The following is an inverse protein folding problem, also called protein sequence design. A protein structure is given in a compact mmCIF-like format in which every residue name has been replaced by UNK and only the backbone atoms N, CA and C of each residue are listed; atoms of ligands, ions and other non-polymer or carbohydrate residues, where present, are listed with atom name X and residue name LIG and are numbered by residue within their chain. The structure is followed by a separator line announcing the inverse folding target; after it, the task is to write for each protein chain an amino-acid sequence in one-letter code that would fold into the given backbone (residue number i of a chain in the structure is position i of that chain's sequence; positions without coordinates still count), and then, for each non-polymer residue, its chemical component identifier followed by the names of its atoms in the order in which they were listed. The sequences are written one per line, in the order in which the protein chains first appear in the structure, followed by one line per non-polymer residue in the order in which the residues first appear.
data_IF_544930749923
#
_entry.id   IF_544930749923
#
_cell.length_a   1.000
_cell.length_b   1.000
_cell.length_c   1.000
_cell.angle_alpha   90.00
_cell.angle_beta   90.00
_cell.angle_gamma   90.00
#
_symmetry.space_group_name_H-M   'P 1'
#
loop_
_entity.id
_entity.type
_entity.pdbx_description
1 polymer ?
#
# COMPACT_ATOMS: atom_id res chain seq x y z
N UNK A 1 1.48 21.00 17.81
CA UNK A 1 0.95 19.32 17.38
C UNK A 1 0.03 19.55 16.71
N UNK A 2 -0.87 18.90 15.82
CA UNK A 2 -1.93 18.78 15.05
C UNK A 2 -3.21 18.59 15.65
N UNK A 3 -2.83 18.38 16.75
CA UNK A 3 -4.02 18.65 17.70
C UNK A 3 -4.45 19.48 18.87
N UNK A 4 -3.88 20.69 17.77
CA UNK A 4 -3.87 22.09 18.43
C UNK A 4 -4.59 23.07 16.95
N UNK A 5 -4.91 22.42 15.84
CA UNK A 5 -5.67 22.97 15.01
C UNK A 5 -6.88 22.75 14.59
N UNK A 6 -7.61 23.90 14.24
CA UNK A 6 -9.01 24.11 14.24
C UNK A 6 -9.70 22.95 12.84
N UNK A 7 -10.90 22.53 13.61
CA UNK A 7 -11.37 21.26 12.52
C UNK A 7 -10.64 21.77 11.44
N UNK A 8 -11.23 22.26 10.76
CA UNK A 8 -10.99 22.85 9.55
C UNK A 8 -9.71 22.99 8.92
N UNK A 9 -8.74 22.94 9.51
CA UNK A 9 -6.98 22.73 9.16
C UNK A 9 -6.66 21.18 9.17
N UNK A 10 -7.71 20.46 10.25
CA UNK A 10 -7.50 18.86 9.89
C UNK A 10 -8.04 18.53 8.75
N UNK A 11 -9.19 18.94 8.64
CA UNK A 11 -9.80 18.71 7.51
C UNK A 11 -9.12 18.80 6.49
N UNK A 12 -8.79 20.10 6.13
CA UNK A 12 -7.93 20.57 4.81
C UNK A 12 -6.63 19.94 4.96
N UNK A 13 -5.92 19.14 5.57
CA UNK A 13 -4.58 18.52 5.77
C UNK A 13 -5.42 16.45 5.66
N UNK A 14 -6.31 16.05 5.87
CA UNK A 14 -6.62 14.86 5.27
C UNK A 14 -7.26 15.29 4.17
N UNK A 15 -7.45 15.76 3.00
CA UNK A 15 -7.86 16.39 2.35
C UNK A 15 -6.85 15.82 1.12
N UNK A 16 -5.64 17.20 1.53
CA UNK A 16 -4.31 17.24 1.46
C UNK A 16 -3.19 15.57 1.27
N UNK A 17 -3.37 15.26 2.17
CA UNK A 17 -3.09 13.72 2.54
C UNK A 17 -3.81 12.59 1.28
N UNK A 18 -5.13 12.38 1.44
CA UNK A 18 -5.57 11.55 0.31
C UNK A 18 -5.29 12.21 -1.16
N UNK A 19 -5.39 13.25 -1.41
CA UNK A 19 -5.03 13.78 -2.91
C UNK A 19 -3.44 13.70 -3.33
N UNK A 20 -2.89 13.70 -2.06
CA UNK A 20 -1.63 13.56 -2.47
C UNK A 20 -1.49 12.33 -3.17
N UNK A 21 -1.59 11.15 -1.94
CA UNK A 21 -1.40 9.97 -2.39
C UNK A 21 -2.34 9.43 -3.30
N UNK A 22 -3.38 9.85 -3.70
CA UNK A 22 -4.04 9.19 -5.23
C UNK A 22 -3.53 9.83 -6.23
N UNK A 23 -2.67 10.92 -5.94
CA UNK A 23 -2.17 11.28 -7.35
C UNK A 23 -0.74 10.80 -7.53
N UNK A 24 -0.17 9.80 -6.32
CA UNK A 24 1.32 9.45 -7.10
C UNK A 24 0.73 7.92 -6.70
N UNK A 25 -0.44 7.38 -6.45
CA UNK A 25 -0.92 5.79 -6.83
C UNK A 25 -1.60 6.12 -8.43
N UNK A 26 -2.01 6.98 -9.00
CA UNK A 26 -2.35 6.93 -10.17
C UNK A 26 -1.14 6.98 -11.00
N UNK A 27 -0.22 7.98 -10.72
CA UNK A 27 1.23 8.18 -11.45
C UNK A 27 2.35 6.81 -11.43
N UNK A 28 2.75 6.34 -10.09
CA UNK A 28 3.58 5.26 -10.05
C UNK A 28 2.90 3.85 -9.67
N UNK A 29 1.78 3.92 -9.56
CA UNK A 29 1.00 2.28 -9.63
C UNK A 29 1.94 1.10 -8.47
N UNK A 30 1.89 0.19 -8.64
CA UNK A 30 2.58 -0.66 -8.20
C UNK A 30 4.44 -0.22 -7.62
N UNK A 31 5.03 0.41 -8.51
CA UNK A 31 5.78 1.29 -7.82
C UNK A 31 5.41 2.09 -6.85
N UNK A 32 4.98 2.28 -6.18
CA UNK A 32 4.59 3.31 -4.94
C UNK A 32 4.68 2.42 -4.05
N UNK A 33 5.78 1.77 -3.63
CA UNK A 33 6.12 0.83 -2.48
C UNK A 33 4.90 1.13 -0.71
N UNK A 34 5.47 2.24 -0.23
CA UNK A 34 5.57 3.03 0.98
C UNK A 34 5.08 4.30 1.02
N UNK A 35 4.18 4.85 2.26
CA UNK A 35 3.86 6.06 2.45
C UNK A 35 3.67 6.17 3.98
N UNK A 36 5.11 6.78 4.50
CA UNK A 36 4.99 7.09 5.77
C UNK A 36 4.44 8.78 6.07
N UNK A 37 3.60 8.41 7.08
CA UNK A 37 3.02 10.18 7.25
C UNK A 37 3.68 10.04 9.02
N UNK A 38 4.04 11.66 8.81
CA UNK A 38 5.29 12.13 10.51
C UNK A 38 4.07 13.46 10.76
N UNK A 39 3.20 13.12 11.81
CA UNK A 39 2.74 14.16 12.50
C UNK A 39 3.80 14.47 14.13
N UNK A 40 4.38 14.05 14.01
CA UNK A 40 5.61 14.02 15.23
C UNK A 40 6.66 15.27 15.40
N UNK A 41 6.87 16.10 13.75
CA UNK A 41 7.38 17.02 13.27
C UNK A 41 6.00 18.23 13.53
N UNK A 42 7.54 19.72 13.59
CA UNK A 42 6.51 20.82 13.58
C UNK A 42 5.74 21.07 12.18
N UNK A 43 6.08 20.32 10.83
CA UNK A 43 5.19 20.15 9.76
C UNK A 43 5.05 19.07 9.57
N UNK A 44 3.37 18.75 9.80
CA UNK A 44 2.85 17.52 8.99
C UNK A 44 3.21 17.21 7.47
N UNK A 45 3.97 16.03 7.21
CA UNK A 45 4.18 15.51 6.11
C UNK A 45 3.99 14.18 5.85
N UNK A 46 4.39 14.42 4.31
CA UNK A 46 4.85 11.97 3.89
C UNK A 46 5.68 11.94 3.47
N UNK A 47 6.26 10.71 3.93
CA UNK A 47 7.58 10.52 2.72
C UNK A 47 6.71 9.51 2.09
N UNK A 48 7.00 9.41 0.57
CA UNK A 48 6.83 8.56 -0.24
C UNK A 48 8.17 8.11 -1.15
N UNK A 49 7.93 6.12 -1.10
CA UNK A 49 8.79 5.49 -1.57
C UNK A 49 8.90 4.97 -2.74
N UNK A 50 8.96 5.27 -3.85
CA UNK A 50 8.76 4.70 -4.95
C UNK A 50 9.77 3.96 -5.40
N UNK A 51 9.86 2.55 -6.21
CA UNK A 51 10.62 1.99 -6.73
C UNK A 51 10.53 1.32 -8.00
N UNK A 52 11.62 1.83 -9.41
CA UNK A 52 11.32 1.29 -10.60
C UNK A 52 11.09 0.00 -10.54
N UNK A 53 10.21 -0.81 -11.54
CA UNK A 53 10.25 -2.11 -11.90
C UNK A 53 12.09 -2.49 -12.32
N UNK A 54 12.47 -3.33 -12.55
CA UNK A 54 13.61 -3.70 -12.94
C UNK A 54 13.20 -4.18 -14.40
N UNK A 55 14.69 -4.11 -15.19
CA UNK A 55 14.18 -4.50 -16.57
C UNK A 55 14.81 -5.45 -16.63
N UNK A 56 14.90 -6.65 -18.14
CA UNK A 56 15.17 -8.01 -18.10
C UNK A 56 16.53 -8.04 -17.55
N UNK A 57 17.76 -7.20 -17.78
CA UNK A 57 18.51 -7.15 -17.00
C UNK A 57 18.78 -7.31 -15.67
N UNK A 58 17.92 -6.91 -14.95
CA UNK A 58 17.93 -6.73 -13.53
C UNK A 58 18.40 -5.29 -12.99
N UNK A 59 18.22 -4.30 -13.74
CA UNK A 59 18.36 -2.88 -13.59
C UNK A 59 17.50 -1.56 -13.32
N UNK A 60 17.32 -1.34 -12.49
CA UNK A 60 16.53 -0.23 -11.72
C UNK A 60 17.09 1.09 -12.23
N UNK A 61 16.13 1.37 -13.77
CA UNK A 61 15.78 2.84 -13.93
C UNK A 61 14.92 4.06 -13.60
N UNK A 62 15.84 4.60 -13.09
CA UNK A 62 14.53 6.11 -12.40
C UNK A 62 13.78 6.46 -13.96
N UNK A 63 14.28 6.73 -14.65
CA UNK A 63 13.66 7.39 -15.95
C UNK A 63 12.29 6.66 -16.24
N UNK A 64 11.80 5.00 -15.86
CA UNK A 64 11.03 4.82 -15.92
C UNK A 64 9.77 5.34 -14.86
N UNK A 65 9.98 6.00 -13.97
CA UNK A 65 8.80 6.30 -12.93
C UNK A 65 8.74 7.68 -12.80
N UNK A 66 10.01 8.23 -12.90
CA UNK A 66 10.62 9.74 -13.13
C UNK A 66 10.28 10.76 -14.50
N UNK A 67 8.95 11.44 -14.60
CA UNK A 67 8.79 12.18 -15.99
C UNK A 67 9.93 12.95 -16.23
N UNK A 68 10.67 13.84 -15.13
CA UNK A 68 11.76 14.52 -15.37
C UNK A 68 13.17 13.60 -15.68
N UNK A 69 13.32 12.86 -15.13
CA UNK A 69 14.44 12.01 -15.38
C UNK A 69 14.15 11.48 -16.84
N UNK A 70 12.81 10.74 -17.41
CA UNK A 70 12.49 10.23 -18.98
C UNK A 70 12.91 11.65 -19.89
N UNK A 71 12.14 12.63 -19.67
CA UNK A 71 12.69 13.98 -20.84
C UNK A 71 14.17 14.02 -20.97
N UNK A 72 14.86 14.17 -20.14
CA UNK A 72 16.14 14.26 -19.79
C UNK A 72 17.25 13.03 -20.27
N UNK A 73 16.73 11.72 -20.02
CA UNK A 73 17.26 10.44 -20.76
C UNK A 73 16.61 10.52 -22.52
N UNK A 74 15.64 11.01 -22.71
CA UNK A 74 15.11 10.64 -24.57
C UNK A 74 16.74 12.12 -24.76
N UNK A 75 16.23 13.10 -24.68
CA UNK A 75 17.76 14.01 -24.86
C UNK A 75 18.74 13.67 -24.99
N UNK A 76 19.17 12.67 -24.35
CA UNK A 76 20.51 12.19 -23.86
C UNK A 76 20.67 10.80 -25.31
N UNK A 77 19.38 10.29 -25.31
CA UNK A 77 19.57 9.31 -26.44
C UNK A 77 19.44 9.78 -27.87
N UNK A 78 18.73 10.87 -27.82
CA UNK A 78 19.27 11.66 -29.22
C UNK A 78 20.14 12.45 -29.49
N UNK A 79 21.52 12.62 -29.05
CA UNK A 79 22.33 12.51 -29.04
C UNK A 79 22.90 14.33 -28.70
N UNK A 80 21.48 15.18 -27.85
CA UNK A 80 21.62 16.36 -27.54
C UNK A 80 22.25 16.51 -26.24
N UNK A 81 23.18 17.92 -26.24
CA UNK A 81 23.91 18.39 -25.08
C UNK A 81 23.46 18.61 -23.79
N UNK A 82 24.82 18.62 -22.84
CA UNK A 82 24.42 18.87 -21.66
C UNK A 82 23.22 19.99 -20.99
N UNK A 83 23.47 20.74 -22.00
CA UNK A 83 22.36 21.82 -21.81
C UNK A 83 21.23 21.92 -22.22
N UNK A 84 20.72 21.04 -23.12
CA UNK A 84 19.16 20.34 -23.75
C UNK A 84 19.05 19.67 -22.33
N UNK A 85 19.69 18.76 -21.78
CA UNK A 85 18.94 17.61 -21.25
C UNK A 85 18.69 18.32 -19.85
N UNK A 86 19.19 19.06 -19.30
CA UNK A 86 18.84 20.00 -18.32
C UNK A 86 17.64 20.88 -18.37
N UNK A 87 17.34 21.25 -19.54
CA UNK A 87 16.47 22.14 -20.16
C UNK A 87 15.38 21.37 -20.22
N UNK A 88 15.43 20.24 -20.83
CA UNK A 88 14.24 19.30 -20.67
C UNK A 88 13.70 18.53 -19.55
N UNK A 89 14.45 18.05 -19.01
CA UNK A 89 14.75 17.98 -17.03
C UNK A 89 13.78 19.15 -16.44
N UNK A 90 14.16 20.29 -16.81
CA UNK A 90 13.55 21.12 -15.96
C UNK A 90 12.41 21.61 -16.35
N UNK A 91 11.68 22.06 -17.75
CA UNK A 91 10.88 22.05 -17.80
C UNK A 91 9.76 20.83 -17.76
N UNK A 92 10.10 19.39 -17.30
CA UNK A 92 9.21 18.52 -17.26
C UNK A 92 9.18 18.81 -15.36
N UNK A 93 9.64 18.92 -14.58
CA UNK A 93 10.02 19.04 -13.69
C UNK A 93 8.76 20.11 -12.57
N UNK A 94 8.68 21.36 -13.98
CA UNK A 94 7.94 22.56 -13.94
C UNK A 94 6.77 21.88 -14.11
N UNK A 95 6.23 21.02 -15.37
CA UNK A 95 4.86 20.36 -15.95
C UNK A 95 4.09 19.64 -14.75
N UNK A 96 5.35 19.05 -14.13
CA UNK A 96 4.81 18.24 -12.71
C UNK A 96 4.52 18.71 -11.70
N UNK A 97 5.09 19.48 -11.03
CA UNK A 97 4.59 20.71 -10.02
C UNK A 97 3.56 21.39 -10.60
N UNK A 98 2.95 21.53 -11.75
CA UNK A 98 1.93 22.34 -12.41
C UNK A 98 0.87 21.62 -12.73
N UNK A 99 1.17 20.37 -12.40
CA UNK A 99 0.04 18.83 -12.52
C UNK A 99 -0.10 19.02 -11.27
N UNK A 100 0.82 18.62 -10.38
CA UNK A 100 0.67 18.61 -8.99
C UNK A 100 -0.20 19.91 -8.05
N UNK A 101 0.06 20.98 -8.53
CA UNK A 101 -1.04 21.93 -7.99
C UNK A 101 -1.91 21.86 -8.41
N UNK A 102 -2.59 21.71 -9.30
CA UNK A 102 -3.58 21.76 -10.07
C UNK A 102 -4.73 20.55 -9.30
N UNK A 103 -4.14 19.13 -9.07
CA UNK A 103 -4.64 18.66 -8.59
C UNK A 103 -5.15 17.86 -7.43
N UNK A 104 -3.69 18.69 -6.58
CA UNK A 104 -3.91 18.53 -5.26
C UNK A 104 -3.66 20.15 -4.42
N UNK A 105 -2.42 20.57 -4.98
CA UNK A 105 -2.51 22.04 -4.22
C UNK A 105 -3.73 23.04 -4.08
N UNK A 106 -4.28 23.22 -5.49
CA UNK A 106 -4.85 24.41 -5.35
C UNK A 106 -6.63 23.77 -4.66
N UNK A 107 -7.35 22.48 -5.04
CA UNK A 107 -8.09 22.05 -4.43
C UNK A 107 -8.02 22.23 -2.74
N UNK A 108 -6.50 21.99 -2.53
CA UNK A 108 -6.55 22.07 -1.21
C UNK A 108 -5.90 23.37 -0.34
N UNK A 109 -6.14 24.41 -0.93
CA UNK A 109 -6.10 25.83 -0.47
C UNK A 109 -4.71 26.40 -0.78
N UNK A 110 -3.70 25.73 -0.87
CA UNK A 110 -2.44 25.72 -1.66
C UNK A 110 -2.30 26.69 -2.29
N UNK A 111 -1.07 27.54 -2.51
CA UNK A 111 -0.26 28.38 -3.53
C UNK A 111 0.69 27.33 -3.95
N UNK A 112 1.13 27.80 -5.48
CA UNK A 112 1.74 26.86 -6.66
C UNK A 112 2.64 27.69 -6.13
N UNK A 113 3.28 28.87 -5.90
CA UNK A 113 4.58 29.60 -5.76
C UNK A 113 4.52 29.72 -4.15
N UNK A 114 5.76 29.79 -3.45
CA UNK A 114 5.68 30.65 -2.03
C UNK A 114 5.97 31.93 -2.21
N UNK A 115 6.02 32.39 -0.98
CA UNK A 115 6.11 33.95 -0.86
C UNK A 115 7.47 34.57 -1.68
N UNK A 116 8.67 33.86 -1.16
CA UNK A 116 9.57 34.32 -1.66
C UNK A 116 9.84 34.53 -3.26
N UNK A 117 8.83 33.99 -4.12
CA UNK A 117 9.02 33.57 -5.59
C UNK A 117 8.43 35.02 -6.29
N UNK A 118 7.59 35.63 -5.40
CA UNK A 118 6.67 36.78 -6.09
C UNK A 118 6.90 38.08 -5.77
N UNK A 119 7.61 38.65 -7.35
CA UNK A 119 7.45 40.01 -7.42
C UNK A 119 6.49 40.39 -8.88
N UNK A 120 4.87 40.40 -7.91
CA UNK A 120 3.81 41.08 -9.24
C UNK A 120 3.39 42.53 -9.37
N UNK A 121 3.30 43.09 -10.32
CA UNK A 121 2.37 43.91 -10.37
C UNK A 121 1.36 44.32 -9.67
N UNK A 122 0.14 44.99 -9.88
CA UNK A 122 -1.14 45.43 -9.57
C UNK A 122 -1.55 44.84 -10.60
N UNK A 123 -1.46 44.94 -12.09
CA UNK A 123 -2.28 44.10 -12.67
C UNK A 123 -2.20 42.75 -12.94
N UNK A 124 -0.60 42.68 -13.14
CA UNK A 124 -0.58 40.78 -12.74
C UNK A 124 -1.71 39.99 -11.85
N UNK A 125 -1.32 40.55 -10.28
CA UNK A 125 -2.42 40.41 -9.32
C UNK A 125 -3.67 40.26 -10.13
N UNK A 126 -4.18 41.37 -10.13
CA UNK A 126 -5.67 41.28 -10.63
C UNK A 126 -6.47 40.36 -11.85
N UNK A 127 -5.20 40.11 -12.94
CA UNK A 127 -5.41 39.14 -13.84
C UNK A 127 -5.24 37.99 -13.10
N UNK A 128 -4.52 37.07 -12.27
CA UNK A 128 -4.42 36.23 -11.33
C UNK A 128 -5.86 35.71 -10.78
N UNK A 129 -6.17 36.86 -9.99
CA UNK A 129 -7.37 36.60 -9.67
C UNK A 129 -8.68 36.06 -10.34
N UNK A 130 -9.09 36.55 -11.67
CA UNK A 130 -9.99 36.32 -12.37
C UNK A 130 -9.44 34.91 -12.92
N UNK A 131 -7.96 34.04 -13.17
CA UNK A 131 -7.92 33.04 -13.40
C UNK A 131 -8.47 32.17 -12.70
N UNK A 132 -7.86 32.63 -11.15
CA UNK A 132 -8.26 31.96 -10.02
C UNK A 132 -9.82 31.41 -9.88
N UNK A 133 -10.38 32.45 -10.16
CA UNK A 133 -11.57 32.44 -9.88
C UNK A 133 -12.58 31.61 -11.62
N UNK A 134 -12.11 31.37 -12.22
CA UNK A 134 -12.44 30.85 -13.41
C UNK A 134 -11.80 29.10 -13.43
N UNK A 135 -10.53 29.16 -12.79
CA UNK A 135 -10.10 27.92 -12.36
C UNK A 135 -11.01 26.91 -10.58
N UNK A 136 -11.69 27.66 -10.56
CA UNK A 136 -12.53 27.40 -8.79
C UNK A 136 -13.79 26.55 -9.80
N UNK A 137 -14.34 27.42 -10.54
CA UNK A 137 -15.04 26.46 -11.52
C UNK A 137 -14.96 25.71 -12.07
N UNK A 138 -13.72 25.61 -12.63
CA UNK A 138 -12.85 24.27 -12.99
C UNK A 138 -12.78 23.13 -12.35
N UNK A 139 -12.49 23.24 -11.28
CA UNK A 139 -12.34 22.64 -10.15
C UNK A 139 -13.24 21.84 -9.76
N UNK A 140 -14.83 22.49 -9.52
CA UNK A 140 -15.73 21.76 -9.23
C UNK A 140 -16.57 20.69 -10.35
N UNK A 141 -16.40 20.81 -11.80
CA UNK A 141 -16.49 20.19 -12.42
C UNK A 141 -15.34 18.96 -12.18
N UNK A 142 -14.20 18.91 -12.40
CA UNK A 142 -12.91 17.50 -11.82
C UNK A 142 -13.79 17.14 -10.56
N UNK A 143 -14.27 17.89 -9.48
CA UNK A 143 -14.41 17.15 -8.13
C UNK A 143 -15.72 15.99 -8.27
N UNK A 144 -16.22 15.97 -8.99
CA UNK A 144 -17.35 14.75 -9.99
C UNK A 144 -16.57 14.40 -10.23
N UNK A 145 -15.69 14.17 -10.88
CA UNK A 145 -15.17 12.95 -11.70
C UNK A 145 -14.01 12.36 -10.78
N UNK A 146 -13.41 13.23 -10.05
CA UNK A 146 -12.61 12.71 -8.69
C UNK A 146 -13.32 11.62 -7.59
N UNK A 147 -14.58 12.23 -7.09
CA UNK A 147 -15.53 11.79 -6.03
C UNK A 147 -16.23 10.47 -7.08
N UNK A 148 -16.69 10.40 -7.80
CA UNK A 148 -16.62 9.00 -8.98
C UNK A 148 -15.25 7.72 -9.02
N UNK A 149 -14.25 8.30 -9.10
CA UNK A 149 -13.00 7.51 -9.41
C UNK A 149 -12.82 6.80 -7.98
N UNK A 150 -12.78 7.97 -6.80
CA UNK A 150 -12.60 7.67 -5.35
C UNK A 150 -13.61 6.55 -4.69
N UNK A 151 -14.92 6.60 -5.59
CA UNK A 151 -15.78 5.29 -5.45
C UNK A 151 -15.05 4.03 -6.10
N UNK A 152 -14.94 4.04 -6.83
CA UNK A 152 -14.59 2.85 -7.91
C UNK A 152 -13.30 2.35 -7.02
N UNK A 153 -12.14 2.97 -6.94
CA UNK A 153 -11.14 2.99 -6.38
C UNK A 153 -11.29 2.17 -5.15
N UNK A 154 -11.98 2.46 -4.21
CA UNK A 154 -12.54 1.95 -2.69
C UNK A 154 -13.23 0.22 -2.92
N UNK A 155 -13.92 0.54 -4.01
CA UNK A 155 -15.09 -0.55 -4.31
C UNK A 155 -14.01 -1.81 -4.53
N UNK A 156 -12.88 -1.41 -5.50
CA UNK A 156 -11.93 -2.44 -6.15
C UNK A 156 -10.75 -2.65 -5.06
N UNK A 157 -10.41 -2.18 -3.52
CA UNK A 157 -9.97 -2.02 -2.75
C UNK A 157 -10.68 -3.01 -1.83
N UNK A 158 -11.99 -2.63 -1.67
CA UNK A 158 -12.60 -3.52 -0.47
C UNK A 158 -13.02 -5.01 -0.73
N UNK A 159 -13.08 -5.16 -2.80
CA UNK A 159 -12.92 -6.11 -3.18
C UNK A 159 -11.59 -7.36 -2.79
N UNK A 160 -10.83 -6.43 -3.13
CA UNK A 160 -9.58 -6.99 -2.28
C UNK A 160 -9.00 -7.63 -1.59
N UNK A 161 -9.95 -6.99 -0.68
CA UNK A 161 -9.48 -7.45 0.73
C UNK A 161 -10.29 -8.60 1.35
N UNK A 162 -11.02 -8.21 0.41
CA UNK A 162 -12.71 -9.74 1.10
C UNK A 162 -11.93 -10.82 0.36
N UNK A 163 -10.88 -10.69 -0.94
CA UNK A 163 -10.54 -11.80 -1.08
C UNK A 163 -9.08 -12.16 -1.09
N UNK A 164 -8.41 -11.54 -0.28
CA UNK A 164 -7.47 -12.16 0.82
C UNK A 164 -7.78 -12.56 2.26
N UNK A 165 -8.90 -11.71 2.70
CA UNK A 165 -9.24 -12.83 3.82
C UNK A 165 -9.88 -13.95 3.42
N UNK A 166 -10.98 -14.05 2.59
CA UNK A 166 -11.49 -15.21 2.30
C UNK A 166 -10.26 -16.71 1.92
N UNK A 167 -9.20 -15.79 1.33
CA UNK A 167 -8.12 -17.03 0.81
C UNK A 167 -7.62 -17.37 2.28
N UNK A 168 -7.27 -16.41 2.92
CA UNK A 168 -6.52 -16.72 4.83
C UNK A 168 -7.24 -17.64 5.54
N UNK A 169 -9.22 -17.65 5.33
CA UNK A 169 -9.43 -18.21 5.86
C UNK A 169 -9.81 -19.55 5.40
N UNK A 170 -10.08 -19.50 4.09
CA UNK A 170 -10.14 -20.98 3.08
C UNK A 170 -8.64 -21.94 3.71
N UNK A 171 -7.69 -21.31 3.82
CA UNK A 171 -6.31 -21.92 4.28
C UNK A 171 -6.43 -22.05 5.83
N UNK A 172 -6.93 -21.58 6.35
CA UNK A 172 -6.69 -22.02 8.14
C UNK A 172 -7.68 -22.82 8.35
N UNK A 173 -8.90 -22.78 7.58
CA UNK A 173 -10.29 -23.86 7.91
C UNK A 173 -9.64 -24.92 7.38
N UNK A 174 -8.97 -24.85 6.23
CA UNK A 174 -8.45 -26.46 5.37
C UNK A 174 -7.06 -27.33 6.39
N UNK A 175 -6.56 -26.21 7.07
CA UNK A 175 -5.12 -26.80 7.80
C UNK A 175 -6.22 -27.40 9.27
N UNK A 176 -6.99 -26.65 9.68
CA UNK A 176 -7.98 -27.42 10.88
C UNK A 176 -8.91 -28.43 10.29
N UNK A 177 -9.29 -28.95 9.19
CA UNK A 177 -9.61 -30.02 8.57
C UNK A 177 -9.18 -31.07 8.75
N UNK A 178 -7.75 -31.03 8.12
CA UNK A 178 -6.94 -31.82 8.31
C UNK A 178 -6.05 -32.22 9.27
N UNK A 179 -5.65 -31.18 10.37
CA UNK A 179 -5.79 -32.07 11.77
C UNK A 179 -6.64 -32.74 12.77
N UNK A 180 -8.27 -32.20 12.25
CA UNK A 180 -9.12 -33.16 12.72
C UNK A 180 -9.50 -34.56 12.07
N UNK A 181 -8.76 -34.91 11.28
CA UNK A 181 -9.04 -35.83 10.33
C UNK A 181 -7.94 -36.76 10.85
N UNK A 182 -7.22 -36.22 11.02
CA UNK A 182 -5.42 -36.98 12.00
C UNK A 182 -5.94 -37.42 12.91
N UNK A 183 -6.40 -36.19 14.00
CA UNK A 183 -6.99 -36.80 15.20
C UNK A 183 -7.47 -37.44 15.32
N UNK A 184 -8.78 -37.53 14.10
CA UNK A 184 -9.63 -39.18 14.21
C UNK A 184 -8.89 -40.02 14.22
N UNK A 185 -7.60 -40.63 12.80
CA UNK A 185 -7.28 -41.34 12.31
C UNK A 185 -6.68 -42.33 13.55
N UNK A 186 -6.11 -41.22 14.22
CA UNK A 186 -5.12 -41.48 15.03
C UNK A 186 -6.00 -42.10 16.40
N UNK A 187 -6.78 -41.59 16.75
CA UNK A 187 -7.75 -42.36 17.66
C UNK A 187 -8.30 -43.58 17.25
N UNK A 188 -8.91 -43.81 16.29
CA UNK A 188 -9.46 -44.80 15.64
C UNK A 188 -8.42 -46.15 15.53
N UNK A 189 -7.04 -45.62 15.51
CA UNK A 189 -5.71 -46.93 15.67
C UNK A 189 -5.43 -46.96 16.88
N UNK A 190 -5.27 -45.83 17.67
CA UNK A 190 -5.39 -46.04 19.17
C UNK A 190 -6.02 -47.10 19.87
N UNK A 191 -7.57 -46.71 19.72
CA UNK A 191 -8.71 -48.24 19.89
C UNK A 191 -8.22 -49.22 19.32
N UNK A 192 -7.94 -49.84 17.71
CA UNK A 192 -7.55 -50.94 17.10
C UNK A 192 -6.32 -51.80 18.07
N UNK A 193 -5.25 -50.84 18.26
CA UNK A 193 -4.30 -51.59 19.28
C UNK A 193 -5.12 -52.02 20.84
N UNK A 194 -6.02 -50.68 21.18
CA UNK A 194 -6.03 -51.32 22.54
C UNK A 194 -7.27 -52.53 22.27
N UNK A 195 -7.85 -53.02 21.32
CA UNK A 195 -9.24 -53.82 21.19
C UNK A 195 -8.05 -55.34 20.56
N UNK A 196 -7.06 -55.12 19.75
CA UNK A 196 -5.61 -56.25 19.67
C UNK A 196 -4.75 -56.50 20.64
N UNK A 197 -4.86 -55.60 21.38
CA UNK A 197 -4.02 -56.16 22.91
C UNK A 197 -5.01 -56.65 23.86
N UNK A 198 -6.14 -56.04 24.19
CA UNK A 198 -7.35 -57.13 25.16
C UNK A 198 -7.04 -58.46 24.39
N UNK A 199 -7.28 -58.47 23.20
CA UNK A 199 -7.40 -59.91 22.35
C UNK A 199 -6.49 -60.71 22.94
N UNK A 200 -4.79 -60.20 22.50
CA UNK A 200 -3.80 -61.11 22.76
C UNK A 200 -3.60 -61.87 24.62
N UNK A 201 -3.72 -60.45 25.44
CA UNK A 201 -4.11 -60.74 26.70
C UNK A 201 -4.91 -61.45 27.21
N UNK A 202 -5.83 -61.67 26.35
CA UNK A 202 -6.90 -62.93 27.10
C UNK A 202 -6.55 -64.20 26.26
N UNK A 203 -5.59 -64.00 24.72
CA UNK A 203 -5.61 -65.29 24.67
C UNK A 203 -3.66 -66.32 25.74
N UNK A 204 -3.35 -64.91 26.15
CA UNK A 204 -2.21 -65.40 27.23
C UNK A 204 -2.91 -66.11 28.39
N UNK A 205 -3.82 -65.39 28.74
CA UNK A 205 -4.62 -66.04 30.05
C UNK A 205 -5.18 -67.13 29.94
N UNK A 206 -5.43 -67.71 28.71
CA UNK A 206 -6.52 -69.08 28.49
C UNK A 206 -5.02 -69.72 28.18
N UNK A 207 -3.76 -69.33 27.73
CA UNK A 207 -3.26 -70.55 27.72
C UNK A 207 -2.56 -70.59 28.90
N UNK A 208 -2.60 -70.14 30.12
CA UNK A 208 -2.13 -70.17 31.45
C UNK A 208 -0.74 -68.98 31.75
N UNK A 209 -0.75 -68.30 31.02
CA UNK A 209 0.22 -67.43 30.87
C UNK A 209 -0.62 -66.28 32.31
N UNK A 210 0.38 -66.39 33.28
CA UNK A 210 -0.27 -65.12 34.38
C UNK A 210 0.45 -63.41 34.37
N UNK A 211 0.16 -62.32 34.31
CA UNK A 211 0.84 -61.18 34.29
C UNK A 211 1.91 -61.22 35.30
N UNK A 212 3.19 -60.83 35.36
CA UNK A 212 4.14 -60.36 36.09
C UNK A 212 3.93 -59.67 37.15
N UNK A 213 3.26 -60.16 38.28
CA UNK A 213 3.23 -59.22 39.41
C UNK A 213 3.51 -57.92 39.46
N UNK A 214 3.22 -56.92 39.05
CA UNK A 214 3.94 -55.23 39.35
C UNK A 214 4.41 -54.80 40.58
N UNK A 215 3.91 -55.22 41.89
CA UNK A 215 4.60 -55.14 43.34
C UNK A 215 6.35 -55.62 42.97
N UNK A 216 6.79 -56.13 42.09
CA UNK A 216 8.27 -56.59 42.04
C UNK A 216 8.20 -55.78 40.92
N UNK A 217 8.67 -54.44 40.86
CA UNK A 217 9.69 -54.06 40.24
C UNK A 217 10.96 -52.86 40.45
N UNK A 218 12.28 -53.20 41.00
CA UNK A 218 13.16 -52.22 41.94
C UNK A 218 12.52 -50.61 40.53
N UNK A 219 12.23 -49.88 41.43
CA UNK A 219 12.67 -48.26 40.51
C UNK A 219 13.53 -48.23 39.87
N UNK A 220 13.39 -47.77 38.40
CA UNK A 220 14.47 -47.24 37.92
C UNK A 220 13.59 -45.76 37.56
#
# INVERSE_FOLDING_TARGET
KVMQSTPERHAQYESWKERTIAFFQDRWGEALLSVVEHLDEPFPHLHLLAVPPLDAEGVLTVETISAPHCAQGEKRRAGGGRAEQRKAFRAAAVELQDTYYITVGAPCGLERLGPKRQRLTRQEALARRKVKEAEAVAAAAKEAEWTYRRRRNQDDMDAYRSRCASAAADAINGAYAEIGRRAQAMKAEVRRLADERAFYLQQLLDLGWTPPDRSTSPGI
#
